data_IF_722208933836
#
_entry.id   IF_722208933836
#
_cell.length_a   1.000
_cell.length_b   1.000
_cell.length_c   1.000
_cell.angle_alpha   90.00
_cell.angle_beta   90.00
_cell.angle_gamma   90.00
#
_symmetry.space_group_name_H-M   'P 1'
#
loop_
_entity.id
_entity.type
_entity.pdbx_description
1 polymer ?
#
# COMPACT_ATOMS: atom_id res chain seq x y z
N UNK A 1 0.66 -23.74 4.36
CA UNK A 1 0.65 -22.36 4.72
C UNK A 1 1.50 -21.13 4.94
N UNK A 2 2.72 -21.70 6.35
CA UNK A 2 3.94 -20.67 6.58
C UNK A 2 4.76 -20.26 5.68
N UNK A 3 4.89 -21.28 4.71
CA UNK A 3 5.93 -20.84 3.62
C UNK A 3 5.63 -20.13 2.25
N UNK A 4 4.17 -20.58 2.19
CA UNK A 4 3.39 -19.87 0.94
C UNK A 4 3.20 -17.82 1.58
N UNK A 5 2.74 -18.12 2.85
CA UNK A 5 2.43 -16.42 3.51
C UNK A 5 4.18 -15.77 3.08
N UNK A 6 5.30 -16.70 3.47
CA UNK A 6 6.73 -16.17 3.48
C UNK A 6 7.10 -15.38 2.27
N UNK A 7 6.96 -16.19 1.16
CA UNK A 7 7.33 -15.92 -0.15
C UNK A 7 5.78 -14.83 -0.95
N UNK A 8 4.82 -15.04 -0.41
CA UNK A 8 3.85 -14.16 -0.92
C UNK A 8 3.48 -12.92 0.05
N UNK A 9 3.63 -12.70 1.07
CA UNK A 9 3.40 -11.63 2.03
C UNK A 9 3.44 -10.45 1.14
N UNK A 10 4.60 -9.75 0.94
CA UNK A 10 5.20 -8.80 0.16
C UNK A 10 4.36 -8.23 -0.72
N UNK A 11 4.30 -9.38 -1.81
CA UNK A 11 3.41 -9.02 -3.20
C UNK A 11 2.09 -8.56 -2.22
N UNK A 12 1.08 -9.05 -1.46
CA UNK A 12 -0.04 -8.87 -0.88
C UNK A 12 -0.05 -7.46 -0.07
N UNK A 13 1.26 -7.31 0.51
CA UNK A 13 1.56 -5.84 0.96
C UNK A 13 1.25 -4.45 0.33
N UNK A 14 2.09 -4.90 -0.79
CA UNK A 14 2.41 -4.12 -2.21
C UNK A 14 1.07 -3.55 -3.14
N UNK A 15 0.33 -4.61 -3.45
CA UNK A 15 -0.79 -4.93 -3.97
C UNK A 15 -2.14 -3.93 -2.82
N UNK A 16 -1.87 -4.23 -2.21
CA UNK A 16 -2.62 -3.45 -1.31
C UNK A 16 -2.22 -1.98 -0.64
N UNK A 17 -0.92 -1.35 -0.24
CA UNK A 17 -0.99 -0.18 -0.31
C UNK A 17 -1.29 0.23 -1.55
N UNK A 18 -0.92 -0.04 -2.47
CA UNK A 18 -0.83 0.66 -4.22
C UNK A 18 -2.62 0.55 -4.48
N UNK A 19 -3.72 -0.07 -3.83
CA UNK A 19 -5.30 -0.34 -3.62
C UNK A 19 -5.64 1.22 -2.85
N UNK A 20 -4.91 1.23 -1.60
CA UNK A 20 -5.50 2.64 -0.84
C UNK A 20 -4.82 3.91 -1.22
N UNK A 21 -3.83 3.77 -2.04
CA UNK A 21 -3.32 5.22 -2.72
C UNK A 21 -3.91 5.90 -3.90
N UNK A 22 -4.59 4.38 -4.64
CA UNK A 22 -5.84 4.41 -5.52
C UNK A 22 -7.00 4.90 -5.25
N UNK A 23 -7.65 4.64 -4.14
CA UNK A 23 -8.85 5.24 -3.58
C UNK A 23 -8.94 6.41 -2.84
N UNK A 24 -7.55 7.14 -2.27
CA UNK A 24 -7.84 7.94 -1.71
C UNK A 24 -6.11 8.72 -2.64
N UNK A 25 -6.66 9.31 -3.75
CA UNK A 25 -5.47 9.76 -4.29
C UNK A 25 -4.89 11.18 -3.76
N UNK A 26 -3.76 11.27 -3.02
CA UNK A 26 -3.08 12.40 -1.95
C UNK A 26 -1.78 12.34 -2.37
N UNK A 27 -1.24 13.43 -2.12
CA UNK A 27 0.76 13.49 -2.06
C UNK A 27 1.17 12.46 -1.04
N UNK A 28 0.79 12.48 0.08
CA UNK A 28 0.91 11.83 1.26
C UNK A 28 1.03 9.94 0.79
N UNK A 29 0.28 9.92 0.14
CA UNK A 29 0.39 8.22 -0.41
C UNK A 29 0.92 8.26 -1.62
N UNK A 30 1.21 9.24 -2.44
CA UNK A 30 2.62 9.00 -3.44
C UNK A 30 3.33 8.83 -2.71
N UNK A 31 3.75 9.19 -1.78
CA UNK A 31 5.38 8.36 -0.79
C UNK A 31 5.17 6.85 -0.88
N UNK A 32 3.90 6.09 -0.39
CA UNK A 32 4.15 4.90 -0.52
C UNK A 32 4.04 3.98 -1.72
N UNK A 33 3.24 4.99 -2.78
CA UNK A 33 3.67 4.62 -3.94
C UNK A 33 4.93 4.05 -4.62
N UNK A 34 5.64 5.75 -4.72
CA UNK A 34 6.59 5.62 -4.69
C UNK A 34 8.12 4.44 -4.03
N UNK A 35 7.47 4.20 -2.41
CA UNK A 35 8.37 2.98 -1.79
C UNK A 35 7.94 1.75 -2.64
N UNK A 36 7.15 1.52 -3.23
CA UNK A 36 6.37 0.49 -3.62
C UNK A 36 6.70 0.10 -5.01
N UNK A 37 6.95 0.51 -5.62
CA UNK A 37 7.29 1.03 -7.09
C UNK A 37 8.75 0.64 -7.07
N UNK A 38 9.39 1.17 -6.07
CA UNK A 38 10.94 0.73 -6.08
C UNK A 38 10.87 -0.39 -5.32
N UNK A 39 10.53 -1.07 -4.43
CA UNK A 39 10.66 -1.81 -3.90
C UNK A 39 10.53 -3.48 -4.56
N UNK A 40 9.41 -3.80 -5.70
CA UNK A 40 9.10 -4.35 -6.28
C UNK A 40 10.39 -5.06 -7.58
N UNK A 41 10.83 -4.18 -7.86
CA UNK A 41 12.50 -4.56 -9.14
C UNK A 41 13.07 -4.58 -8.39
N UNK A 42 13.68 -4.12 -7.24
CA UNK A 42 15.22 -4.07 -6.12
C UNK A 42 15.04 -4.38 -4.96
N UNK A 43 15.28 -6.23 -5.03
CA UNK A 43 14.95 -6.99 -3.78
C UNK A 43 15.90 -6.29 -2.63
N UNK A 44 17.10 -6.05 -3.10
CA UNK A 44 17.49 -5.24 -2.00
C UNK A 44 16.87 -4.29 -1.10
N UNK A 45 16.19 -3.53 -1.88
CA UNK A 45 15.44 -2.40 -0.76
C UNK A 45 14.25 -2.47 -0.48
N UNK A 46 13.51 -3.59 -0.79
CA UNK A 46 12.28 -4.56 -0.04
C UNK A 46 12.52 -3.98 1.53
N UNK A 47 13.18 -4.87 2.19
CA UNK A 47 13.26 -4.14 3.75
C UNK A 47 12.92 -2.88 4.09
N UNK A 48 14.12 -2.48 3.44
CA UNK A 48 14.08 -0.82 3.76
C UNK A 48 12.70 0.05 3.25
N UNK A 49 11.81 -0.70 1.90
CA UNK A 49 10.78 0.22 1.70
C UNK A 49 9.39 -0.14 2.81
N UNK A 50 9.89 -1.66 3.34
CA UNK A 50 8.81 -2.02 4.36
C UNK A 50 8.72 -1.22 5.81
N UNK A 51 10.35 -1.16 6.26
CA UNK A 51 10.44 -0.04 7.62
C UNK A 51 9.91 1.39 6.98
N UNK A 52 10.71 1.64 5.98
CA UNK A 52 9.92 3.43 5.60
C UNK A 52 8.57 3.71 5.10
N UNK A 53 8.03 2.78 4.65
CA UNK A 53 6.40 2.68 4.39
C UNK A 53 5.77 2.62 5.95
N UNK A 54 6.06 1.59 7.13
CA UNK A 54 5.27 1.53 8.36
C UNK A 54 5.39 2.95 9.18
N UNK A 55 6.91 4.06 9.09
CA UNK A 55 7.14 5.38 9.71
C UNK A 55 6.26 6.04 9.31
N UNK A 56 5.80 6.05 7.65
CA UNK A 56 5.10 6.89 7.07
C UNK A 56 3.91 6.83 6.91
N UNK A 57 3.63 5.56 6.83
CA UNK A 57 2.14 5.22 7.59
C UNK A 57 1.30 5.55 8.89
N UNK A 58 2.51 5.62 10.01
CA UNK A 58 2.12 6.25 11.36
C UNK A 58 2.04 7.74 11.17
N UNK A 59 2.60 8.10 10.35
CA UNK A 59 3.01 9.56 10.17
C UNK A 59 1.68 10.48 9.59
N UNK A 60 1.11 9.53 8.80
CA UNK A 60 -0.15 9.67 7.98
C UNK A 60 -1.48 9.87 9.14
N UNK A 61 -1.46 8.64 9.53
CA UNK A 61 -2.58 8.36 10.71
C UNK A 61 -2.61 9.23 11.73
N UNK A 62 -1.33 9.84 12.38
CA UNK A 62 -1.30 10.98 13.52
C UNK A 62 -1.79 11.76 13.10
N UNK A 63 -1.47 12.63 11.38
CA UNK A 63 -1.27 13.78 10.95
C UNK A 63 -3.02 13.87 10.59
N UNK A 64 -3.51 13.14 10.01
CA UNK A 64 -5.25 12.68 9.84
C UNK A 64 -6.02 12.53 11.13
N UNK A 65 -5.24 12.41 12.23
CA UNK A 65 -6.21 12.14 13.74
C UNK A 65 -5.78 13.60 14.36
N UNK A 66 -4.65 14.62 14.48
CA UNK A 66 -4.41 15.51 14.77
C UNK A 66 -5.57 16.75 14.10
N UNK A 67 -5.92 16.30 12.91
CA UNK A 67 -6.15 17.39 12.10
C UNK A 67 -7.69 17.62 12.29
N UNK A 68 -8.46 16.39 12.97
CA UNK A 68 -9.75 16.40 13.61
C UNK A 68 -9.83 16.95 14.63
N UNK A 69 -8.85 17.48 15.47
CA UNK A 69 -9.42 18.39 16.99
C UNK A 69 -9.91 19.30 16.29
N UNK A 70 -10.66 19.91 17.67
CA UNK A 70 -11.62 21.45 17.20
C UNK A 70 -10.94 22.25 17.01
N UNK A 71 -9.93 22.59 17.74
CA UNK A 71 -8.37 23.64 17.66
C UNK A 71 -8.42 24.14 16.13
N UNK A 72 -8.24 22.79 14.88
CA UNK A 72 -8.13 23.28 13.44
C UNK A 72 -9.29 23.61 12.91
N UNK A 73 -9.70 24.62 12.65
CA UNK A 73 -10.51 25.25 12.02
C UNK A 73 -10.57 25.18 10.47
N UNK A 74 -10.77 24.84 9.72
CA UNK A 74 -11.07 24.83 8.19
C UNK A 74 -11.10 26.02 7.43
N UNK A 75 -12.25 26.67 8.21
CA UNK A 75 -12.59 28.05 7.70
C UNK A 75 -11.32 29.85 7.26
N UNK A 76 -10.52 29.11 8.82
CA UNK A 76 -9.75 30.17 8.53
C UNK A 76 -8.56 30.28 6.90
N UNK A 77 -8.59 28.95 6.93
CA UNK A 77 -7.13 28.58 5.58
C UNK A 77 -8.08 28.37 4.32
N UNK A 78 -9.42 28.54 4.24
CA UNK A 78 -10.42 27.99 2.74
C UNK A 78 -9.80 29.60 2.08
N UNK A 79 -9.30 29.11 0.92
CA UNK A 79 -9.06 29.96 -0.72
C UNK A 79 -10.15 30.05 -1.32
N UNK A 80 -10.89 31.31 -1.74
CA UNK A 80 -12.01 31.22 -2.70
C UNK A 80 -10.71 31.63 -3.90
N UNK A 81 -11.26 30.88 -5.08
CA UNK A 81 -10.66 30.83 -6.23
C UNK A 81 -12.08 32.03 -7.39
N UNK A 82 -11.18 32.95 -7.35
CA UNK A 82 -12.40 33.87 -8.12
C UNK A 82 -12.40 33.41 -9.64
N UNK A 83 -13.75 33.21 -10.17
CA UNK A 83 -13.84 33.25 -11.09
C UNK A 83 -13.55 33.77 -12.45
N UNK A 84 -12.13 33.41 -13.14
CA UNK A 84 -11.57 33.81 -14.78
C UNK A 84 -12.76 34.79 -15.55
N UNK A 85 -12.59 35.74 -16.04
CA UNK A 85 -13.52 36.06 -16.99
C UNK A 85 -13.31 35.56 -17.99
N UNK A 86 -14.28 34.98 -19.12
CA UNK A 86 -15.14 34.60 -20.31
C UNK A 86 -13.43 34.24 -21.36
N UNK A 87 -13.32 35.67 -21.46
CA UNK A 87 -12.32 35.68 -22.62
C UNK A 87 -10.75 35.43 -22.09
N UNK A 88 -10.70 34.90 -20.78
CA UNK A 88 -9.57 34.33 -20.70
C UNK A 88 -8.82 33.19 -20.49
N UNK A 89 -9.99 31.84 -20.76
CA UNK A 89 -10.17 30.62 -20.46
C UNK A 89 -10.73 29.91 -21.34
N UNK A 90 -10.49 28.98 -22.38
CA UNK A 90 -11.00 28.19 -23.24
C UNK A 90 -12.56 27.27 -22.72
N UNK A 91 -12.99 27.33 -21.53
CA UNK A 91 -13.52 26.76 -20.79
C UNK A 91 -14.92 27.68 -20.70
N UNK A 92 -16.33 26.41 -20.98
CA UNK A 92 -17.56 27.35 -20.82
C UNK A 92 -17.86 27.30 -19.28
N UNK A 93 -18.69 28.36 -19.30
CA UNK A 93 -19.09 28.98 -17.99
C UNK A 93 -19.44 27.72 -16.87
N UNK A 94 -20.40 26.93 -17.87
CA UNK A 94 -20.64 25.33 -16.90
C UNK A 94 -19.46 24.09 -16.57
N UNK A 95 -19.14 24.15 -17.42
CA UNK A 95 -17.74 23.12 -17.32
C UNK A 95 -16.95 24.11 -16.13
N UNK A 96 -16.58 25.39 -16.08
CA UNK A 96 -15.91 26.27 -15.09
C UNK A 96 -16.53 26.01 -13.28
N UNK A 97 -17.63 26.55 -13.55
CA UNK A 97 -18.88 25.91 -12.11
C UNK A 97 -18.62 24.85 -11.82
N UNK A 98 -18.64 23.52 -12.59
CA UNK A 98 -18.63 22.30 -12.07
C UNK A 98 -16.86 21.75 -11.86
N UNK A 99 -15.68 22.88 -12.19
CA UNK A 99 -14.71 22.26 -11.80
C UNK A 99 -14.18 22.25 -10.36
N UNK A 100 -13.22 21.99 -10.09
CA UNK A 100 -12.83 21.59 -8.39
C UNK A 100 -12.63 22.76 -8.01
N UNK A 101 -12.12 23.50 -8.87
CA UNK A 101 -11.22 25.32 -8.33
C UNK A 101 -12.50 26.17 -7.92
N UNK A 102 -13.50 26.27 -8.67
CA UNK A 102 -14.64 27.40 -8.81
C UNK A 102 -15.96 26.77 -8.35
N UNK A 103 -16.23 25.79 -7.88
CA UNK A 103 -17.47 24.70 -7.49
C UNK A 103 -17.61 25.85 -6.19
N UNK A 104 -16.61 25.79 -5.06
CA UNK A 104 -16.67 26.36 -3.69
C UNK A 104 -15.25 26.61 -2.80
N UNK A 105 -15.28 26.69 -2.14
CA UNK A 105 -13.72 27.13 -1.66
C UNK A 105 -12.81 26.08 -1.38
N UNK A 106 -11.88 25.87 -1.45
CA UNK A 106 -10.53 24.98 -1.28
C UNK A 106 -9.69 24.72 -0.29
N UNK A 107 -9.53 23.76 0.12
CA UNK A 107 -8.84 23.60 1.27
C UNK A 107 -7.92 23.00 0.78
N UNK A 108 -6.18 24.37 1.15
CA UNK A 108 -4.96 23.26 0.89
C UNK A 108 -4.40 22.20 0.83
N UNK A 109 -5.29 21.82 2.41
CA UNK A 109 -4.62 20.33 3.45
C UNK A 109 -5.19 19.38 2.16
N UNK A 110 -6.85 19.39 1.77
CA UNK A 110 -7.00 18.54 0.79
C UNK A 110 -6.24 18.00 0.02
N UNK A 111 -4.90 18.98 -1.05
CA UNK A 111 -4.13 17.96 -1.64
C UNK A 111 -3.03 17.46 -0.87
N UNK A 112 -2.95 17.55 0.37
CA UNK A 112 -1.99 16.45 1.33
C UNK A 112 -2.55 15.17 1.20
N UNK A 113 -3.90 15.66 1.05
CA UNK A 113 -4.67 14.30 1.54
C UNK A 113 -5.49 14.28 2.98
N UNK A 114 -5.24 15.38 3.61
CA UNK A 114 -5.72 15.73 4.98
C UNK A 114 -7.39 16.53 5.03
N UNK A 115 -8.07 15.81 5.52
CA UNK A 115 -9.78 16.44 5.43
C UNK A 115 -10.52 16.55 6.72
N UNK A 116 -10.96 17.36 7.17
CA UNK A 116 -11.99 17.35 8.07
C UNK A 116 -13.21 16.86 8.27
N UNK A 117 -14.11 16.51 9.05
CA UNK A 117 -15.52 16.42 9.05
C UNK A 117 -16.04 14.41 8.66
N UNK A 118 -14.72 13.83 8.64
CA UNK A 118 -15.24 12.79 8.11
C UNK A 118 -15.03 11.86 9.52
N UNK A 119 -16.36 10.88 9.84
CA UNK A 119 -15.89 9.64 11.26
C UNK A 119 -14.69 9.09 11.28
N UNK A 120 -14.19 9.74 12.50
CA UNK A 120 -12.28 9.14 12.77
C UNK A 120 -12.08 8.29 12.42
N UNK A 121 -13.34 7.09 12.50
CA UNK A 121 -12.71 5.53 12.51
C UNK A 121 -12.75 5.14 10.75
N UNK A 122 -13.56 5.03 9.74
CA UNK A 122 -13.65 5.51 8.64
C UNK A 122 -12.29 5.67 7.70
N UNK A 123 -12.13 6.99 8.04
CA UNK A 123 -11.06 8.39 7.22
C UNK A 123 -10.10 7.27 7.73
N UNK A 124 -9.75 6.60 8.37
CA UNK A 124 -7.85 6.06 9.25
C UNK A 124 -7.87 4.48 9.05
N UNK A 125 -9.21 3.98 8.61
CA UNK A 125 -9.54 2.71 8.44
C UNK A 125 -8.18 2.07 7.07
N UNK A 126 -8.05 2.73 6.39
CA UNK A 126 -7.56 2.42 5.33
C UNK A 126 -6.10 2.12 5.88
N UNK A 127 -5.23 3.19 6.26
CA UNK A 127 -4.33 3.37 6.33
C UNK A 127 -3.46 2.47 7.92
N UNK A 128 -4.82 2.31 8.75
CA UNK A 128 -4.57 1.15 9.88
C UNK A 128 -4.44 0.19 9.42
N UNK A 129 -5.18 -0.34 8.25
CA UNK A 129 -5.10 -2.19 7.44
C UNK A 129 -3.80 -2.14 6.80
N UNK A 130 -3.18 -0.97 5.93
CA UNK A 130 -1.69 -0.96 5.57
C UNK A 130 -0.85 -1.13 7.08
N UNK A 131 -0.84 -0.02 8.07
CA UNK A 131 -0.20 -0.82 8.98
C UNK A 131 -0.07 -1.71 9.43
N UNK A 132 -1.39 -2.63 9.75
CA UNK A 132 -1.31 -4.12 10.41
C UNK A 132 -0.71 -4.88 9.29
N UNK A 133 -1.18 -4.53 8.15
CA UNK A 133 -0.23 -5.63 7.16
C UNK A 133 1.31 -5.31 6.77
N UNK A 134 1.57 -4.31 7.21
CA UNK A 134 3.42 -3.71 7.47
C UNK A 134 3.51 -5.23 8.61
N UNK A 135 2.60 -5.26 9.70
CA UNK A 135 3.49 -5.45 11.05
C UNK A 135 3.28 -6.67 10.73
N UNK A 136 2.04 -7.49 10.19
CA UNK A 136 1.75 -8.74 9.99
C UNK A 136 3.12 -9.38 9.44
N UNK A 137 3.62 -8.45 7.69
CA UNK A 137 4.74 -9.13 7.52
C UNK A 137 6.16 -9.01 8.10
N UNK A 138 6.16 -8.14 8.89
CA UNK A 138 7.25 -8.26 9.86
C UNK A 138 7.20 -9.68 11.11
N UNK A 139 5.80 -9.81 11.39
CA UNK A 139 5.60 -10.98 11.96
C UNK A 139 5.77 -12.14 11.40
N UNK A 140 5.33 -12.12 10.31
CA UNK A 140 5.83 -13.73 9.29
C UNK A 140 7.15 -14.12 9.34
N UNK A 141 8.00 -12.88 9.24
CA UNK A 141 9.35 -12.96 8.80
C UNK A 141 9.82 -13.78 9.83
N UNK A 142 9.53 -13.00 11.15
CA UNK A 142 10.22 -12.83 12.55
C UNK A 142 9.81 -14.47 12.86
N UNK A 143 8.67 -15.21 12.67
CA UNK A 143 8.10 -16.01 13.10
C UNK A 143 8.69 -17.30 12.85
N UNK A 144 8.82 -17.01 10.78
CA UNK A 144 9.97 -17.77 10.49
C UNK A 144 11.23 -18.48 10.86
N UNK A 145 11.69 -17.31 11.00
CA UNK A 145 13.20 -17.06 11.58
C UNK A 145 13.43 -17.40 13.09
N UNK A 146 12.78 -17.36 13.83
CA UNK A 146 12.49 -18.29 15.09
C UNK A 146 12.17 -19.98 15.33
N UNK A 147 11.24 -20.02 14.22
CA UNK A 147 11.36 -21.56 13.57
C UNK A 147 12.28 -22.40 13.54
N UNK A 148 13.41 -21.89 12.80
CA UNK A 148 14.50 -22.11 11.84
C UNK A 148 15.24 -22.31 13.01
N UNK A 149 15.68 -21.39 13.88
CA UNK A 149 16.40 -21.53 14.99
C UNK A 149 16.17 -22.52 15.92
N UNK A 150 14.75 -22.69 16.46
CA UNK A 150 14.84 -23.71 17.28
C UNK A 150 14.79 -24.98 16.81
N UNK A 151 14.67 -25.40 15.54
CA UNK A 151 14.55 -26.74 14.80
C UNK A 151 16.28 -27.08 13.81
N UNK A 152 16.81 -25.89 14.38
CA UNK A 152 18.84 -25.73 13.66
C UNK A 152 17.70 -26.04 12.05
N UNK A 153 17.07 -25.18 11.17
CA UNK A 153 16.74 -25.46 9.82
C UNK A 153 17.53 -24.58 9.09
N UNK A 154 17.98 -24.76 7.79
CA UNK A 154 19.26 -24.28 7.11
C UNK A 154 17.73 -23.16 6.59
N UNK A 155 18.41 -22.16 5.87
CA UNK A 155 17.49 -21.59 5.18
C UNK A 155 17.42 -21.55 3.59
N UNK A 156 15.93 -22.10 3.49
CA UNK A 156 15.99 -22.99 2.17
C UNK A 156 16.63 -21.93 1.14
N UNK A 157 17.25 -23.14 0.07
CA UNK A 157 18.17 -22.41 -1.08
C UNK A 157 17.46 -22.78 -2.48
N UNK A 158 15.83 -22.87 -2.05
CA UNK A 158 14.71 -22.58 -3.33
C UNK A 158 13.67 -22.39 -2.67
N UNK A 159 13.54 -20.87 -3.05
CA UNK A 159 11.76 -20.12 -3.46
C UNK A 159 10.60 -21.00 -3.36
N UNK A 160 10.86 -22.18 -3.18
CA UNK A 160 9.72 -23.13 -3.56
C UNK A 160 8.70 -23.38 -2.56
N UNK A 161 7.55 -23.85 -2.82
CA UNK A 161 6.44 -24.35 -0.97
C UNK A 161 6.46 -25.58 -0.72
N UNK A 162 7.22 -26.55 -2.13
CA UNK A 162 7.03 -28.27 -2.19
C UNK A 162 8.44 -28.29 -2.08
N UNK A 163 9.49 -28.38 -1.07
CA UNK A 163 11.23 -28.76 -1.58
C UNK A 163 11.34 -30.35 -2.02
N UNK A 164 10.36 -31.28 -1.94
CA UNK A 164 10.41 -32.59 -2.41
C UNK A 164 10.15 -32.47 -3.90
N UNK A 165 10.33 -31.09 -4.47
CA UNK A 165 9.42 -31.75 -6.12
C UNK A 165 9.90 -30.80 -6.88
N UNK A 166 10.90 -31.64 -7.55
CA UNK A 166 11.82 -31.85 -8.84
C UNK A 166 11.08 -31.63 -10.07
N UNK A 167 11.58 -31.56 -11.10
CA UNK A 167 11.33 -31.85 -12.70
C UNK A 167 11.14 -33.60 -12.88
N UNK A 168 11.81 -34.03 -11.82
CA UNK A 168 11.52 -35.56 -12.39
C UNK A 168 10.46 -36.59 -12.17
N UNK A 169 9.83 -35.33 -11.09
CA UNK A 169 8.35 -35.69 -10.75
C UNK A 169 7.25 -35.35 -11.48
N UNK A 170 6.91 -34.96 -12.67
CA UNK A 170 6.34 -34.21 -13.10
C UNK A 170 5.14 -35.61 -13.70
N UNK A 171 6.13 -36.24 -14.15
CA UNK A 171 5.36 -37.33 -14.79
C UNK A 171 5.09 -38.51 -13.66
N UNK A 172 5.13 -38.65 -12.63
CA UNK A 172 4.96 -39.91 -11.73
C UNK A 172 3.62 -39.90 -11.37
N UNK A 173 2.79 -39.09 -11.11
CA UNK A 173 1.34 -38.66 -11.25
C UNK A 173 0.54 -37.30 -11.00
N UNK A 174 -0.20 -37.53 -11.17
CA UNK A 174 -1.36 -35.87 -11.19
C UNK A 174 -0.83 -35.39 -9.95
N UNK A 175 -0.78 -35.62 -8.69
CA UNK A 175 -0.93 -35.12 -7.60
C UNK A 175 0.62 -34.56 -7.43
N UNK A 176 1.37 -35.22 -8.04
CA UNK A 176 3.30 -34.90 -8.22
C UNK A 176 3.29 -33.35 -9.24
N UNK A 177 2.62 -33.98 -10.49
CA UNK A 177 2.33 -32.56 -11.38
C UNK A 177 1.56 -31.51 -10.97
N UNK A 178 0.46 -31.33 -9.87
CA UNK A 178 -0.21 -30.29 -9.40
C UNK A 178 0.74 -29.48 -8.52
N UNK A 179 1.76 -30.19 -7.94
CA UNK A 179 2.44 -29.45 -6.91
C UNK A 179 3.38 -28.62 -7.60
N UNK A 180 4.25 -29.41 -8.60
CA UNK A 180 5.40 -28.92 -9.51
C UNK A 180 4.62 -27.52 -10.20
N UNK A 181 3.54 -27.43 -10.75
CA UNK A 181 2.82 -26.54 -11.18
C UNK A 181 2.45 -25.31 -9.96
N UNK A 182 2.38 -25.63 -8.99
CA UNK A 182 2.52 -24.88 -7.42
C UNK A 182 3.81 -23.86 -7.09
N UNK A 183 4.41 -24.69 -7.45
CA UNK A 183 6.06 -24.04 -7.18
C UNK A 183 6.50 -23.39 -8.43
N UNK A 184 6.33 -23.81 -9.85
CA UNK A 184 7.31 -23.52 -10.70
C UNK A 184 5.92 -22.74 -11.93
N UNK A 185 4.79 -22.38 -11.38
CA UNK A 185 4.10 -22.13 -12.99
C UNK A 185 4.52 -20.52 -13.36
N UNK A 186 4.39 -19.56 -12.75
CA UNK A 186 4.74 -18.17 -12.82
C UNK A 186 7.08 -18.48 -13.69
N UNK A 187 7.35 -19.22 -13.37
CA UNK A 187 8.71 -19.25 -13.88
C UNK A 187 8.52 -19.75 -14.97
N UNK A 188 7.63 -20.75 -15.49
CA UNK A 188 7.62 -21.84 -16.81
C UNK A 188 6.58 -20.75 -17.92
N UNK A 189 5.43 -19.93 -17.19
CA UNK A 189 4.19 -19.28 -17.86
C UNK A 189 4.41 -17.98 -17.21
#
# INVERSE_FOLDING_TARGET
MRRLLELHILKMVALYTIWVALEEVSLMNFLLVLLWALAMPYCRFRHMASCLSTVWTCIIIVCKMLYQLEVVNPHEYFSNCTQPLSNSTNLTPEELGNSTLYRGPVDPANWFGIRKGFPNWGYVKNHLQVLLLLVFEAVVYRRQQYHRKQHQLLAPVTETIFEDISHQHLDLGLVSCTKYFINYFYYKF
#
